data_IF_382607474263
#
_entry.id   IF_382607474263
#
_cell.length_a   1.000
_cell.length_b   1.000
_cell.length_c   1.000
_cell.angle_alpha   90.00
_cell.angle_beta   90.00
_cell.angle_gamma   90.00
#
_symmetry.space_group_name_H-M   'P 1'
#
loop_
_entity.id
_entity.type
_entity.pdbx_description
1 polymer ?
#
# COMPACT_ATOMS: atom_id res chain seq x y z
N UNK A 1 20.41 -14.49 -6.53
CA UNK A 1 19.76 -13.62 -6.49
C UNK A 1 19.74 -12.16 -5.94
N UNK A 2 20.85 -12.85 -4.62
CA UNK A 2 21.47 -11.82 -3.70
C UNK A 2 21.44 -10.32 -4.92
N UNK A 3 22.23 -10.34 -5.59
CA UNK A 3 22.96 -8.99 -5.99
C UNK A 3 21.62 -8.31 -6.92
N UNK A 4 20.65 -8.78 -7.61
CA UNK A 4 19.59 -7.84 -7.90
C UNK A 4 18.65 -7.65 -7.00
N UNK A 5 18.39 -7.40 -6.36
CA UNK A 5 17.55 -7.07 -5.27
C UNK A 5 18.14 -5.72 -4.41
N UNK A 6 19.03 -6.16 -4.35
CA UNK A 6 19.83 -5.01 -3.75
C UNK A 6 20.32 -4.25 -4.44
N UNK A 7 20.69 -4.44 -6.03
CA UNK A 7 20.62 -3.40 -7.36
C UNK A 7 19.33 -2.81 -7.57
N UNK A 8 18.13 -3.02 -7.37
CA UNK A 8 16.87 -2.59 -7.24
C UNK A 8 16.85 -1.46 -6.15
N UNK A 9 16.99 -2.12 -5.12
CA UNK A 9 16.81 -0.74 -3.72
C UNK A 9 17.67 0.27 -3.86
N UNK A 10 18.88 -0.23 -4.24
CA UNK A 10 20.01 1.48 -4.60
C UNK A 10 19.72 1.91 -6.04
N UNK A 11 18.59 1.46 -7.37
CA UNK A 11 17.98 1.83 -8.25
C UNK A 11 16.91 3.13 -7.84
N UNK A 12 16.01 2.84 -6.63
CA UNK A 12 14.81 3.99 -7.07
C UNK A 12 15.12 4.78 -5.72
N UNK A 13 14.45 5.93 -5.84
CA UNK A 13 13.94 6.73 -4.97
C UNK A 13 13.13 6.41 -3.98
N UNK A 14 14.02 6.13 -2.18
CA UNK A 14 12.86 5.62 -1.46
C UNK A 14 12.53 6.68 -0.77
N UNK A 15 11.09 6.93 -0.09
CA UNK A 15 11.01 7.96 0.88
C UNK A 15 10.46 7.49 2.12
N UNK A 16 11.63 6.81 2.70
CA UNK A 16 11.74 5.98 3.27
C UNK A 16 12.37 6.27 4.90
N UNK A 17 12.68 6.33 5.89
CA UNK A 17 13.41 6.28 6.85
C UNK A 17 14.85 5.41 6.91
N UNK A 18 15.86 6.25 6.94
CA UNK A 18 17.22 4.75 6.96
C UNK A 18 17.27 3.85 7.19
N UNK A 19 16.80 3.75 8.76
CA UNK A 19 16.66 2.83 9.50
C UNK A 19 15.70 1.70 8.11
N UNK A 20 14.95 1.85 8.22
CA UNK A 20 13.64 1.47 7.60
C UNK A 20 14.49 0.59 6.45
N UNK A 21 15.18 1.41 5.59
CA UNK A 21 16.05 1.34 4.04
C UNK A 21 16.83 0.15 4.10
N UNK A 22 17.68 0.41 5.43
CA UNK A 22 18.75 -0.75 6.44
C UNK A 22 18.01 -2.20 6.82
N UNK A 23 16.82 -2.40 7.22
CA UNK A 23 16.10 -3.42 7.24
C UNK A 23 15.67 -3.95 5.54
N UNK A 24 15.64 -3.26 4.68
CA UNK A 24 15.27 -3.91 3.55
C UNK A 24 16.19 -4.29 2.33
N UNK A 25 17.72 -3.85 3.33
CA UNK A 25 18.63 -4.06 2.94
C UNK A 25 19.71 -5.38 3.32
N UNK A 26 19.02 -5.68 4.39
CA UNK A 26 19.20 -6.95 5.40
C UNK A 26 18.19 -7.83 4.60
N UNK A 27 17.10 -7.48 4.53
CA UNK A 27 16.41 -8.58 3.86
C UNK A 27 16.95 -8.63 2.63
N UNK A 28 17.19 -7.93 2.22
CA UNK A 28 17.29 -8.63 0.12
C UNK A 28 18.56 -9.38 0.23
N UNK A 29 19.69 -8.65 1.44
CA UNK A 29 20.73 -9.68 1.78
C UNK A 29 20.78 -10.96 2.14
N UNK A 30 19.78 -11.49 2.42
CA UNK A 30 19.16 -12.99 2.76
C UNK A 30 17.98 -13.29 1.32
N UNK A 31 19.39 -14.75 1.17
CA UNK A 31 18.11 -15.78 0.73
C UNK A 31 16.90 -16.75 1.41
N UNK A 32 15.75 -16.13 1.30
CA UNK A 32 14.34 -17.12 2.24
C UNK A 32 13.81 -17.46 0.98
N UNK A 33 13.19 -18.77 1.63
CA UNK A 33 12.22 -19.48 1.48
C UNK A 33 10.99 -18.74 1.59
N UNK A 34 9.78 -18.26 1.19
CA UNK A 34 8.79 -18.07 1.48
C UNK A 34 7.77 -18.89 2.14
N UNK A 35 7.01 -19.12 3.51
CA UNK A 35 6.43 -19.68 4.24
C UNK A 35 4.76 -19.69 4.22
N UNK A 36 3.72 -19.35 3.70
CA UNK A 36 2.50 -19.16 3.23
C UNK A 36 1.65 -18.34 4.77
N UNK A 37 2.34 -18.07 5.84
CA UNK A 37 2.21 -18.34 7.06
C UNK A 37 0.76 -16.93 8.24
N UNK A 38 0.90 -16.04 7.57
CA UNK A 38 0.58 -14.73 7.84
C UNK A 38 -1.15 -13.99 7.01
N UNK A 39 -2.20 -15.40 6.96
CA UNK A 39 -3.52 -14.46 6.39
C UNK A 39 -4.31 -15.15 7.34
N UNK A 40 -4.90 -14.72 8.55
CA UNK A 40 -5.63 -15.49 9.82
C UNK A 40 -6.26 -13.92 10.45
N UNK A 41 -6.79 -13.58 9.96
CA UNK A 41 -8.26 -12.79 10.53
C UNK A 41 -8.27 -11.16 9.82
N UNK A 42 -9.02 -11.09 9.08
CA UNK A 42 -9.45 -9.89 8.14
C UNK A 42 -10.93 -10.35 7.89
N UNK A 43 -11.84 -10.01 7.78
CA UNK A 43 -12.99 -10.33 7.00
C UNK A 43 -13.03 -11.19 6.07
N UNK A 44 -14.12 -10.66 4.76
CA UNK A 44 -14.22 -10.66 4.05
C UNK A 44 -13.17 -9.46 2.75
N UNK A 45 -12.91 -10.64 2.01
CA UNK A 45 -11.54 -10.16 1.61
C UNK A 45 -12.15 -9.93 0.15
N UNK A 46 -12.16 -8.72 0.01
CA UNK A 46 -12.80 -8.00 -1.45
C UNK A 46 -11.71 -8.38 -2.64
N UNK A 47 -10.51 -8.40 -2.19
CA UNK A 47 -9.42 -8.47 -2.99
C UNK A 47 -7.61 -8.10 -2.25
N UNK A 48 -6.68 -7.59 -2.52
CA UNK A 48 -5.10 -7.96 -2.37
C UNK A 48 -5.32 -7.48 -1.12
N UNK A 49 -5.84 -5.82 -1.20
CA UNK A 49 -5.58 -4.59 0.15
C UNK A 49 -7.41 -4.39 0.49
N UNK A 50 -7.91 -5.15 0.20
CA UNK A 50 -9.57 -4.70 0.78
C UNK A 50 -9.86 -5.23 1.48
N UNK A 51 -10.89 -4.74 2.25
CA UNK A 51 -11.97 -5.29 3.07
C UNK A 51 -13.39 -4.64 3.41
N UNK A 52 -14.63 -5.22 2.61
CA UNK A 52 -15.58 -4.64 2.98
C UNK A 52 -16.09 -5.19 4.51
N UNK A 53 -16.50 -3.90 4.88
CA UNK A 53 -17.86 -4.36 5.77
C UNK A 53 -19.29 -2.77 5.75
N UNK A 54 -20.19 -3.87 5.64
CA UNK A 54 -21.04 -3.64 5.32
C UNK A 54 -21.22 -2.73 3.93
N UNK A 55 -21.69 -1.12 3.35
CA UNK A 55 -21.50 0.06 2.86
C UNK A 55 -19.96 0.26 2.97
N UNK A 56 -19.38 0.29 3.68
CA UNK A 56 -17.90 0.66 4.00
C UNK A 56 -17.16 -0.47 3.41
N UNK A 57 -16.29 0.44 1.73
CA UNK A 57 -14.84 -0.48 1.83
C UNK A 57 -13.28 -0.31 2.52
N UNK A 58 -13.08 -1.15 3.12
CA UNK A 58 -11.30 -0.43 3.69
C UNK A 58 -10.53 -0.86 2.57
N UNK A 59 -9.61 0.05 2.84
CA UNK A 59 -8.33 0.11 1.57
C UNK A 59 -7.27 0.01 2.50
N UNK A 60 -6.23 -1.15 2.78
CA UNK A 60 -5.07 -1.17 3.59
C UNK A 60 -4.31 -1.09 2.73
N UNK A 61 -3.55 0.29 3.50
CA UNK A 61 -2.11 0.81 2.76
C UNK A 61 -1.05 0.43 4.05
N UNK A 62 -0.77 -0.90 4.19
CA UNK A 62 0.33 -1.01 5.39
C UNK A 62 1.27 -1.75 4.62
N UNK A 63 2.62 -1.34 5.48
CA UNK A 63 4.23 -1.92 5.05
C UNK A 63 4.60 -0.99 4.13
N UNK A 64 5.55 -0.87 3.33
CA UNK A 64 6.33 -0.40 2.11
C UNK A 64 5.13 0.10 0.98
N UNK A 65 5.38 1.07 0.45
CA UNK A 65 4.62 1.31 -1.00
C UNK A 65 5.79 0.91 -1.90
N UNK A 66 5.65 0.51 -2.64
CA UNK A 66 6.26 0.58 -3.92
C UNK A 66 5.71 0.19 -5.46
N UNK A 67 5.84 0.94 -6.68
CA UNK A 67 5.36 0.87 -8.05
C UNK A 67 4.65 -0.39 -8.72
N UNK A 68 5.47 -1.56 -8.17
CA UNK A 68 5.30 -2.70 -8.47
C UNK A 68 5.30 -4.01 -7.67
N UNK A 69 4.46 -5.04 -7.65
CA UNK A 69 4.20 -6.35 -6.71
C UNK A 69 5.10 -6.89 -6.81
N UNK A 70 6.11 -7.61 -6.33
CA UNK A 70 7.55 -7.80 -6.66
C UNK A 70 7.29 -8.44 -5.36
N UNK A 71 8.72 -9.67 -5.41
CA UNK A 71 9.18 -11.18 -4.29
C UNK A 71 9.01 -10.53 -3.21
N UNK A 72 9.92 -9.14 -3.08
CA UNK A 72 10.61 -8.43 -1.95
C UNK A 72 8.75 -7.85 -1.10
N UNK A 73 8.09 -7.39 -1.87
CA UNK A 73 6.55 -7.23 -1.07
C UNK A 73 5.79 -8.17 -0.18
N UNK A 74 5.58 -9.76 -1.35
CA UNK A 74 5.18 -10.79 -0.57
C UNK A 74 6.08 -11.45 0.76
N UNK A 75 7.08 -10.91 0.66
CA UNK A 75 7.89 -11.30 1.79
C UNK A 75 7.98 -10.20 2.61
N UNK A 76 8.02 -8.79 2.73
CA UNK A 76 8.07 -8.52 3.77
C UNK A 76 6.95 -7.44 4.52
N UNK A 77 5.39 -8.21 3.54
CA UNK A 77 4.36 -7.20 3.73
C UNK A 77 4.93 -5.57 3.36
N UNK A 78 3.65 -5.38 2.28
CA UNK A 78 3.69 -4.05 1.53
C UNK A 78 2.24 -3.68 0.35
N UNK A 79 1.99 -2.87 0.48
CA UNK A 79 1.13 -2.20 -0.78
C UNK A 79 2.10 -2.05 -2.10
N UNK A 80 1.33 -2.63 -2.93
CA UNK A 80 1.66 -2.05 -4.67
C UNK A 80 1.10 -0.59 -4.98
N UNK A 81 1.28 0.30 -5.76
CA UNK A 81 0.50 1.57 -6.75
C UNK A 81 -0.52 0.71 -6.67
N UNK A 82 -0.32 -0.52 -8.01
CA UNK A 82 -1.02 -1.52 -8.88
C UNK A 82 -2.08 -1.74 -8.01
N UNK A 83 -1.47 -2.30 -7.17
CA UNK A 83 -3.01 -3.01 -6.26
C UNK A 83 -4.07 -2.20 -5.53
N UNK A 84 -3.39 -1.18 -5.36
CA UNK A 84 -4.03 0.56 -4.57
C UNK A 84 -4.94 0.48 -5.39
N UNK A 85 -4.14 0.83 -6.65
CA UNK A 85 -5.22 1.85 -7.41
C UNK A 85 -6.34 0.90 -7.93
N UNK A 86 -6.44 -0.66 -8.10
CA UNK A 86 -7.28 -1.74 -8.15
C UNK A 86 -8.37 -1.25 -7.47
N UNK A 87 -8.17 -1.73 -6.26
CA UNK A 87 -9.04 -1.52 -5.02
C UNK A 87 -9.87 -0.56 -5.08
N UNK A 88 -9.16 0.63 -5.17
CA UNK A 88 -9.22 2.16 -4.97
C UNK A 88 -10.44 2.18 -6.42
N UNK A 89 -10.53 2.06 -7.30
CA UNK A 89 -11.24 1.63 -8.63
C UNK A 89 -12.51 0.92 -8.39
N UNK A 90 -12.26 -0.18 -7.85
CA UNK A 90 -13.18 -1.34 -7.58
C UNK A 90 -14.26 -0.84 -6.10
N UNK A 91 -13.56 -0.32 -5.36
CA UNK A 91 -14.64 0.20 -4.05
C UNK A 91 -15.28 1.60 -4.98
N UNK A 92 -14.45 2.79 -5.76
CA UNK A 92 -15.25 3.52 -6.31
C UNK A 92 -15.98 3.56 -7.12
N UNK A 93 -16.14 2.26 -7.66
CA UNK A 93 -17.44 1.90 -8.83
C UNK A 93 -18.40 1.01 -8.20
N UNK A 94 -18.29 0.35 -7.04
CA UNK A 94 -19.62 -0.72 -6.45
C UNK A 94 -19.97 -0.30 -6.16
N UNK A 95 -21.54 -0.24 -6.55
CA UNK A 95 -22.62 0.28 -5.86
C UNK A 95 -22.96 -0.06 -4.67
N UNK A 96 -23.15 -1.15 -4.00
CA UNK A 96 -23.09 -1.62 -3.15
C UNK A 96 -21.83 -0.68 -1.69
N UNK A 97 -20.94 -0.13 -2.24
CA UNK A 97 -19.89 0.78 -1.22
C UNK A 97 -20.66 2.24 -1.43
N UNK A 98 -20.65 2.45 -0.10
CA UNK A 98 -21.38 4.11 0.18
C UNK A 98 -20.48 4.78 0.24
N UNK A 99 -18.88 4.36 1.21
CA UNK A 99 -17.92 5.02 1.92
C UNK A 99 -16.24 4.36 1.39
N UNK A 100 -15.23 4.76 1.62
CA UNK A 100 -14.12 4.45 1.31
C UNK A 100 -12.88 5.02 2.59
N UNK A 101 -12.52 3.74 3.51
CA UNK A 101 -11.87 3.87 4.12
C UNK A 101 -10.30 3.87 3.82
N UNK A 102 -9.11 4.53 3.56
CA UNK A 102 -8.14 4.52 3.51
C UNK A 102 -7.28 3.97 5.12
N UNK A 103 -7.29 2.92 4.85
CA UNK A 103 -6.61 2.35 6.79
C UNK A 103 -5.11 2.35 6.22
N UNK A 104 -4.37 3.29 7.39
CA UNK A 104 -3.32 3.46 6.87
C UNK A 104 -2.50 3.23 8.04
N UNK A 105 -1.33 2.52 8.35
CA UNK A 105 0.24 2.01 8.75
C UNK A 105 1.31 1.84 7.75
N UNK A 106 2.21 2.54 7.40
CA UNK A 106 2.56 2.87 6.63
C UNK A 106 4.04 3.46 6.76
N UNK A 107 5.10 3.09 6.70
CA UNK A 107 6.70 4.33 6.43
C UNK A 107 6.55 4.97 5.33
N UNK A 108 6.08 4.92 4.54
CA UNK A 108 5.92 5.34 3.08
C UNK A 108 6.81 4.62 1.88
N UNK A 109 7.37 4.87 0.98
CA UNK A 109 7.62 3.87 0.06
C UNK A 109 8.38 4.53 -1.50
N UNK A 110 8.35 4.01 -2.01
CA UNK A 110 8.86 4.68 -3.85
C UNK A 110 7.80 5.41 -4.21
N UNK A 111 8.34 6.95 -4.45
CA UNK A 111 7.63 8.00 -4.93
C UNK A 111 7.17 7.72 -6.82
N UNK A 112 7.80 6.50 -7.04
CA UNK A 112 7.25 6.53 -8.56
C UNK A 112 5.23 5.75 -8.41
N UNK A 113 4.99 6.57 -9.20
CA UNK A 113 3.23 6.14 -9.12
C UNK A 113 2.61 6.58 -8.45
N UNK A 114 2.85 6.87 -7.42
CA UNK A 114 1.95 7.94 -5.65
C UNK A 114 1.27 9.02 -6.05
N UNK A 115 2.13 9.92 -7.15
CA UNK A 115 1.25 11.44 -7.82
C UNK A 115 0.10 10.82 -8.38
N UNK A 116 -0.02 9.60 -9.16
CA UNK A 116 -1.12 9.31 -10.07
C UNK A 116 -1.92 8.68 -9.49
N UNK A 117 -1.79 7.71 -8.07
CA UNK A 117 -2.78 7.42 -7.71
C UNK A 117 -3.13 8.57 -6.68
N UNK A 118 -2.61 9.70 -6.13
CA UNK A 118 -3.01 10.75 -5.45
C UNK A 118 -3.60 11.42 -6.30
N UNK A 119 -3.58 11.63 -7.32
CA UNK A 119 -4.20 12.84 -8.22
C UNK A 119 -5.43 11.84 -8.22
N UNK A 120 -5.43 10.25 -9.03
CA UNK A 120 -7.00 9.57 -8.67
C UNK A 120 -7.86 9.45 -7.29
N UNK A 121 -7.15 9.31 -6.20
CA UNK A 121 -7.99 9.86 -4.89
C UNK A 121 -8.57 10.99 -4.77
N UNK A 122 -7.87 12.07 -5.27
CA UNK A 122 -8.30 13.41 -4.79
C UNK A 122 -9.03 13.68 -6.61
N UNK A 123 -9.33 13.53 -7.37
CA UNK A 123 -10.35 13.44 -8.49
C UNK A 123 -11.19 12.82 -7.86
N UNK A 124 -11.45 11.76 -7.04
CA UNK A 124 -12.35 10.67 -7.04
C UNK A 124 -13.20 11.42 -5.63
N UNK A 125 -12.76 12.54 -5.36
CA UNK A 125 -13.99 13.57 -3.96
C UNK A 125 -14.65 14.02 -4.09
N UNK A 126 -16.06 13.76 -3.52
CA UNK A 126 -17.27 14.28 -3.93
C UNK A 126 -17.87 13.11 -4.62
N UNK A 127 -17.25 12.44 -5.08
CA UNK A 127 -18.57 10.91 -5.33
C UNK A 127 -19.07 10.10 -4.36
N UNK A 128 -18.13 9.63 -3.97
CA UNK A 128 -18.38 8.72 -2.33
C UNK A 128 -17.34 9.62 -1.56
N UNK A 129 -17.29 9.49 -0.08
CA UNK A 129 -16.74 9.97 0.77
C UNK A 129 -15.52 8.69 0.80
N UNK A 130 -14.90 9.73 0.96
CA UNK A 130 -13.34 9.00 1.59
C UNK A 130 -12.66 10.14 2.39
N UNK A 131 -11.95 8.86 3.10
CA UNK A 131 -11.60 8.98 4.56
C UNK A 131 -9.74 8.62 4.90
N UNK A 132 -9.07 9.17 5.19
CA UNK A 132 -7.81 8.33 5.58
C UNK A 132 -8.21 8.57 7.17
N UNK A 133 -7.43 7.31 7.63
CA UNK A 133 -7.37 6.47 8.88
C UNK A 133 -5.68 6.17 9.28
N UNK A 134 -5.12 7.50 9.59
CA UNK A 134 -3.82 6.48 10.17
C UNK A 134 -3.97 6.12 11.27
N UNK A 135 -4.08 4.42 11.26
CA UNK A 135 -4.06 3.47 12.83
C UNK A 135 -2.42 3.35 13.43
N UNK A 136 -1.62 3.19 12.38
CA UNK A 136 0.13 3.44 12.91
C UNK A 136 0.78 4.76 12.43
N UNK A 137 1.35 4.35 11.59
CA UNK A 137 2.09 5.12 10.76
C UNK A 137 1.52 6.20 9.83
N UNK A 138 1.50 6.86 9.37
CA UNK A 138 1.23 7.97 7.65
C UNK A 138 2.06 8.49 7.46
N UNK A 139 3.60 7.74 6.95
CA UNK A 139 4.99 8.99 6.83
C UNK A 139 4.76 9.42 5.00
N UNK A 140 5.43 10.01 4.65
CA UNK A 140 5.88 10.40 3.70
C UNK A 140 4.87 9.93 2.40
N UNK A 141 5.23 8.96 1.46
CA UNK A 141 4.54 8.17 0.32
C UNK A 141 2.78 8.14 0.78
N UNK A 142 2.83 7.11 2.05
CA UNK A 142 1.50 7.26 2.56
C UNK A 142 0.67 8.49 3.32
N UNK A 143 1.70 9.36 3.73
CA UNK A 143 0.90 10.67 4.06
C UNK A 143 0.64 10.98 2.70
N UNK A 144 1.42 11.26 1.46
CA UNK A 144 0.82 11.98 0.57
C UNK A 144 -0.34 11.58 -0.20
N UNK A 145 -1.03 9.75 0.18
CA UNK A 145 -2.09 9.92 -0.39
C UNK A 145 -2.90 9.92 0.73
N UNK A 146 -2.66 9.97 2.15
CA UNK A 146 -3.77 10.28 3.15
C UNK A 146 -4.46 11.87 2.53
N UNK A 147 -3.28 12.78 2.38
CA UNK A 147 -3.83 13.97 2.34
C UNK A 147 -4.86 14.37 0.67
N UNK A 148 -4.79 13.52 0.21
CA UNK A 148 -5.36 13.20 -0.99
C UNK A 148 -7.29 13.23 -0.71
N UNK A 149 -6.76 12.11 0.14
CA UNK A 149 -8.52 11.92 0.92
C UNK A 149 -9.33 13.39 0.92
N UNK A 150 -10.43 13.03 1.21
CA UNK A 150 -11.73 14.65 1.86
C UNK A 150 -11.05 15.25 3.09
#
# INVERSE_FOLDING_TARGET
MTAQALQYLASQPWALETKTLAVMKDIAAREWQITEAVAKQLGERTGPNSTKRDDVTLININGVISRYASLFHAACGGASVETLAKAFNQALNDPDTKSIILTIDSPGGQVNGINELGEMIHAARGKKPIVAYVGGMGCSAAYWLATAAD
#
